data_IF_077495150012
#
_entry.id   IF_077495150012
#
_cell.length_a   1.000
_cell.length_b   1.000
_cell.length_c   1.000
_cell.angle_alpha   90.00
_cell.angle_beta   90.00
_cell.angle_gamma   90.00
#
_symmetry.space_group_name_H-M   'P 1'
#
loop_
_entity.id
_entity.type
_entity.pdbx_description
1 polymer ?
#
# COMPACT_ATOMS: atom_id res chain seq x y z
N UNK A 1 19.46 -8.64 26.83
CA UNK A 1 18.93 -7.16 26.03
C UNK A 1 17.81 -6.54 26.24
N UNK A 2 18.91 -4.95 26.64
CA UNK A 2 18.21 -3.75 27.06
C UNK A 2 16.36 -3.93 26.58
N UNK A 3 15.22 -3.36 27.21
CA UNK A 3 14.39 -2.66 26.57
C UNK A 3 14.74 -1.61 25.61
N UNK A 4 15.44 -1.22 25.51
CA UNK A 4 16.22 0.22 24.35
C UNK A 4 16.45 -0.75 23.40
N UNK A 5 16.58 -1.67 23.52
CA UNK A 5 17.65 -2.11 22.26
C UNK A 5 16.45 -3.32 21.39
N UNK A 6 15.14 -3.95 22.30
CA UNK A 6 14.29 -4.55 21.68
C UNK A 6 13.52 -3.71 21.02
N UNK A 7 13.35 -2.37 21.07
CA UNK A 7 12.59 -1.32 20.64
C UNK A 7 13.21 -0.90 19.27
N UNK A 8 14.50 -1.03 19.62
CA UNK A 8 15.63 -0.19 17.68
C UNK A 8 15.66 -1.60 17.19
N UNK A 9 15.66 -2.32 17.87
CA UNK A 9 15.33 -3.86 16.58
C UNK A 9 14.14 -4.11 15.87
N UNK A 10 13.14 -4.03 16.57
CA UNK A 10 11.73 -4.09 16.44
C UNK A 10 11.03 -2.90 15.33
N UNK A 11 11.37 -1.60 15.64
CA UNK A 11 11.74 -0.28 14.81
C UNK A 11 12.39 -1.11 13.40
N UNK A 12 13.52 -0.84 13.64
CA UNK A 12 14.71 -1.35 12.38
C UNK A 12 13.58 -2.59 11.92
N UNK A 13 12.63 -3.67 12.08
CA UNK A 13 12.07 -4.53 11.20
C UNK A 13 10.40 -3.67 10.56
N UNK A 14 10.22 -3.10 11.54
CA UNK A 14 8.97 -2.12 10.79
C UNK A 14 9.15 -1.49 9.56
N UNK A 15 10.36 -0.63 9.69
CA UNK A 15 11.03 0.14 8.80
C UNK A 15 11.33 -0.07 7.49
N UNK A 16 12.05 -1.96 7.58
CA UNK A 16 12.67 -2.50 6.33
C UNK A 16 11.08 -2.64 5.93
N UNK A 17 9.74 -3.39 6.31
CA UNK A 17 8.90 -3.65 5.79
C UNK A 17 8.30 -2.06 5.20
N UNK A 18 8.30 -1.09 5.75
CA UNK A 18 7.70 0.00 5.06
C UNK A 18 8.18 0.53 3.68
N UNK A 19 9.97 0.42 3.73
CA UNK A 19 10.35 1.27 3.27
C UNK A 19 11.13 0.07 1.65
N UNK A 20 10.73 -1.64 1.83
CA UNK A 20 10.38 -2.64 0.93
C UNK A 20 9.17 -1.79 0.26
N UNK A 21 8.33 -1.65 0.68
CA UNK A 21 6.92 -1.14 0.14
C UNK A 21 6.22 0.22 -0.94
N UNK A 22 8.20 1.06 -0.54
CA UNK A 22 8.11 2.03 -1.14
C UNK A 22 9.21 2.23 -2.35
N UNK A 23 9.70 0.56 -2.70
CA UNK A 23 10.56 0.49 -4.05
C UNK A 23 9.23 -0.01 -4.64
N UNK A 24 9.34 -0.24 -6.40
CA UNK A 24 8.72 -1.08 -7.13
C UNK A 24 9.62 -1.71 -7.56
N UNK A 25 10.86 -2.62 -6.40
CA UNK A 25 11.66 -3.41 -6.18
C UNK A 25 12.16 -3.97 -5.64
N UNK A 26 11.91 -4.16 -4.23
CA UNK A 26 11.73 -5.28 -3.11
C UNK A 26 11.55 -6.65 -3.42
N UNK A 27 12.91 -7.17 -4.41
CA UNK A 27 12.64 -8.73 -4.77
C UNK A 27 12.75 -9.48 -2.93
N UNK A 28 12.90 -8.79 -1.80
CA UNK A 28 12.97 -9.35 -0.51
C UNK A 28 12.19 -9.37 0.61
N UNK A 29 11.65 -9.58 1.16
CA UNK A 29 10.24 -9.63 2.18
C UNK A 29 10.10 -11.47 1.64
N UNK A 30 10.85 -12.36 2.85
CA UNK A 30 10.89 -13.21 3.18
C UNK A 30 9.13 -13.63 4.60
N UNK A 31 7.94 -12.91 3.94
CA UNK A 31 7.09 -13.40 5.38
C UNK A 31 6.26 -14.05 4.50
N UNK A 32 5.76 -15.58 4.51
CA UNK A 32 4.89 -16.16 3.84
C UNK A 32 3.64 -15.86 4.32
N UNK A 33 2.76 -14.53 3.46
CA UNK A 33 1.75 -14.49 3.98
C UNK A 33 0.68 -15.21 2.41
N UNK A 34 -0.58 -15.27 3.33
CA UNK A 34 -1.56 -16.44 2.21
C UNK A 34 -1.64 -15.89 0.45
N UNK A 35 -2.47 -14.16 0.86
CA UNK A 35 -2.08 -13.28 -0.29
C UNK A 35 -1.01 -13.54 -1.43
N UNK A 36 0.00 -13.61 -0.68
CA UNK A 36 1.47 -13.76 -1.39
C UNK A 36 1.12 -14.59 -2.33
N UNK A 37 0.40 -15.98 -2.11
CA UNK A 37 0.76 -17.02 -2.87
C UNK A 37 -0.68 -17.32 -3.41
N UNK A 38 -1.22 -16.68 -3.27
CA UNK A 38 -2.48 -16.88 -4.08
C UNK A 38 -2.43 -16.63 -5.58
N UNK A 39 -2.23 -17.58 -6.55
CA UNK A 39 -2.33 -17.66 -7.71
C UNK A 39 -3.80 -16.64 -8.34
N UNK A 40 -3.14 -15.38 -8.93
CA UNK A 40 -3.58 -15.12 -9.64
C UNK A 40 -3.48 -15.26 -11.54
N UNK A 41 -4.78 -15.90 -11.75
CA UNK A 41 -5.46 -16.42 -13.52
C UNK A 41 -4.62 -14.78 -14.31
N UNK A 42 -4.02 -15.40 -15.21
CA UNK A 42 -4.04 -14.20 -16.41
C UNK A 42 -5.11 -14.73 -17.23
N UNK A 43 -5.97 -13.29 -17.06
CA UNK A 43 -7.40 -13.35 -18.17
C UNK A 43 -6.45 -13.04 -19.70
N UNK A 44 -7.95 -13.56 -20.29
CA UNK A 44 -7.33 -13.43 -21.66
C UNK A 44 -8.21 -12.15 -22.06
N UNK A 45 -7.64 -10.70 -22.94
CA UNK A 45 -8.40 -9.51 -23.41
C UNK A 45 -7.92 -9.35 -24.27
N UNK A 46 -8.54 -8.67 -25.01
CA UNK A 46 -8.82 -8.09 -26.62
C UNK A 46 -8.31 -7.05 -26.68
N UNK A 47 -7.43 -7.21 -27.67
CA UNK A 47 -6.39 -5.80 -27.90
C UNK A 47 -7.03 -4.55 -28.45
N UNK A 48 -7.89 -4.53 -27.82
CA UNK A 48 -9.17 -3.60 -28.64
C UNK A 48 -7.98 -2.20 -28.52
N UNK A 49 -8.44 -0.80 -29.17
CA UNK A 49 -8.15 0.30 -28.61
C UNK A 49 -8.58 0.86 -27.56
N UNK A 50 -9.99 0.64 -27.14
CA UNK A 50 -10.53 0.86 -25.63
C UNK A 50 -9.66 0.28 -24.57
N UNK A 51 -9.39 -0.92 -24.58
CA UNK A 51 -9.02 -1.69 -23.70
C UNK A 51 -7.41 -1.10 -23.34
N UNK A 52 -6.80 -0.82 -24.86
CA UNK A 52 -5.53 -0.23 -24.40
C UNK A 52 -5.40 1.02 -23.78
N UNK A 53 -6.37 2.13 -24.25
CA UNK A 53 -6.62 3.11 -23.27
C UNK A 53 -6.58 3.51 -22.36
N UNK A 54 -7.76 2.29 -21.96
CA UNK A 54 -8.23 2.20 -20.57
C UNK A 54 -7.23 1.59 -19.84
N UNK A 55 -6.53 0.54 -20.07
CA UNK A 55 -5.37 -0.40 -19.63
C UNK A 55 -4.22 1.24 -19.12
N UNK A 56 -3.66 2.04 -19.97
CA UNK A 56 -2.82 2.81 -19.85
C UNK A 56 -3.48 4.21 -18.87
N UNK A 57 -4.76 4.35 -19.06
CA UNK A 57 -5.18 5.51 -17.89
C UNK A 57 -4.75 5.05 -16.98
N UNK A 58 -5.68 3.77 -16.60
CA UNK A 58 -5.09 3.14 -15.02
C UNK A 58 -3.82 3.21 -14.74
N UNK A 59 -2.92 3.02 -15.21
CA UNK A 59 -1.88 2.76 -15.16
C UNK A 59 -1.04 4.00 -14.40
N UNK A 60 -1.50 5.17 -15.50
CA UNK A 60 -1.20 6.83 -15.20
C UNK A 60 -1.43 6.74 -13.83
N UNK A 61 -2.97 6.82 -13.50
CA UNK A 61 -3.67 6.85 -11.79
C UNK A 61 -2.51 6.39 -11.29
N UNK A 62 -2.98 4.93 -10.96
CA UNK A 62 -1.81 4.67 -9.86
C UNK A 62 -0.59 5.31 -10.09
N UNK A 63 0.56 5.38 -11.00
CA UNK A 63 1.49 5.84 -10.82
C UNK A 63 1.54 7.50 -10.25
N UNK A 64 0.00 8.48 -10.19
CA UNK A 64 0.05 9.20 -10.04
C UNK A 64 -0.68 9.22 -8.28
N UNK A 65 -1.12 8.24 -8.17
CA UNK A 65 -1.46 7.78 -6.77
C UNK A 65 -0.06 7.78 -5.99
N UNK A 66 0.34 6.73 -6.57
CA UNK A 66 2.16 6.07 -5.61
C UNK A 66 2.78 7.67 -5.42
N UNK A 67 2.99 8.30 -6.63
CA UNK A 67 3.88 9.67 -6.65
C UNK A 67 3.65 10.74 -5.36
N UNK A 68 2.17 10.68 -5.14
CA UNK A 68 1.67 11.31 -4.07
C UNK A 68 2.10 11.25 -2.56
N UNK A 69 1.81 10.00 -2.72
CA UNK A 69 2.12 9.12 -1.13
C UNK A 69 3.60 8.47 -0.56
N UNK A 70 3.76 7.83 -1.47
CA UNK A 70 5.46 7.01 -1.52
C UNK A 70 6.56 7.68 -1.08
N UNK A 71 6.49 9.43 -1.37
CA UNK A 71 7.84 10.06 -0.42
C UNK A 71 7.70 10.15 1.24
N UNK A 72 6.32 10.80 1.05
CA UNK A 72 5.55 10.28 2.98
C UNK A 72 5.71 9.18 3.61
N UNK A 73 5.16 8.21 3.36
CA UNK A 73 5.52 7.11 3.38
C UNK A 73 7.39 7.00 3.59
N UNK A 74 7.63 6.99 2.98
CA UNK A 74 9.71 7.22 3.40
C UNK A 74 9.93 8.01 4.70
N UNK A 75 9.54 9.01 4.56
CA UNK A 75 9.76 10.13 5.59
C UNK A 75 9.46 9.31 7.23
N UNK A 76 7.84 8.64 6.95
CA UNK A 76 7.37 8.08 8.12
C UNK A 76 8.08 6.80 8.61
N UNK A 77 8.70 6.38 7.54
CA UNK A 77 9.73 5.01 7.95
C UNK A 77 10.89 5.13 8.45
N UNK A 78 11.39 6.63 8.38
CA UNK A 78 12.97 7.40 8.65
C UNK A 78 12.40 7.99 10.02
N UNK A 79 11.44 8.18 10.37
CA UNK A 79 10.89 9.03 11.59
C UNK A 79 11.01 8.11 12.49
N UNK A 80 10.24 6.60 12.13
CA UNK A 80 10.17 5.88 13.21
C UNK A 80 11.55 5.36 13.44
N UNK A 81 12.71 5.41 12.87
CA UNK A 81 14.09 4.99 12.90
C UNK A 81 14.67 5.43 14.08
N UNK A 82 14.35 7.07 13.77
CA UNK A 82 14.84 7.63 14.39
C UNK A 82 14.41 8.04 15.77
N UNK A 83 12.67 7.41 16.27
CA UNK A 83 12.45 7.09 16.91
C UNK A 83 11.91 8.70 17.19
N UNK A 84 11.66 9.24 16.27
CA UNK A 84 10.85 10.85 16.16
C UNK A 84 9.69 11.30 16.18
N UNK A 85 8.98 10.65 17.41
CA UNK A 85 7.46 10.59 17.40
C UNK A 85 6.76 11.72 16.72
N UNK A 86 6.87 13.23 17.28
CA UNK A 86 6.74 14.23 17.12
C UNK A 86 6.47 14.23 15.14
N UNK A 87 7.75 13.74 14.65
CA UNK A 87 7.79 14.10 13.42
C UNK A 87 6.77 12.58 12.57
N UNK A 88 6.59 11.53 13.16
CA UNK A 88 5.84 10.41 13.01
C UNK A 88 4.54 11.16 12.99
N UNK A 89 4.05 11.82 14.04
CA UNK A 89 2.64 11.94 13.90
C UNK A 89 1.94 12.97 12.70
N UNK A 90 3.16 14.34 12.88
CA UNK A 90 2.93 15.36 11.47
C UNK A 90 2.57 14.67 10.65
N UNK A 91 3.44 14.08 10.19
CA UNK A 91 3.56 13.20 8.96
C UNK A 91 2.45 12.10 8.45
N UNK A 92 2.34 11.86 9.59
CA UNK A 92 1.10 10.76 9.58
C UNK A 92 -0.34 11.05 9.21
N UNK A 93 -0.58 12.26 9.55
CA UNK A 93 -1.76 13.35 9.64
C UNK A 93 -1.70 13.73 8.15
N UNK A 94 -1.11 14.04 7.57
CA UNK A 94 -0.50 14.40 6.59
C UNK A 94 -1.44 13.37 5.75
N UNK A 95 -0.22 12.30 5.46
CA UNK A 95 -1.12 11.23 4.86
C UNK A 95 -2.09 10.83 4.89
N UNK A 96 -2.75 11.28 6.20
CA UNK A 96 -4.00 10.17 6.27
C UNK A 96 -5.17 11.21 4.93
N UNK A 97 -4.81 12.83 4.84
CA UNK A 97 -5.32 13.45 4.28
C UNK A 97 -5.03 13.18 2.30
N UNK A 98 -3.96 12.70 2.10
CA UNK A 98 -3.77 12.44 0.82
C UNK A 98 -4.48 11.41 0.59
N UNK A 99 -4.61 10.25 1.68
CA UNK A 99 -4.90 8.73 1.07
C UNK A 99 -6.62 9.23 1.41
N UNK A 100 -6.87 9.49 1.63
CA UNK A 100 -8.77 10.09 1.81
C UNK A 100 -9.02 10.62 0.71
N UNK A 101 -8.52 11.32 0.11
CA UNK A 101 -8.45 12.31 -1.35
C UNK A 101 -8.21 11.62 -2.43
N UNK A 102 -7.33 10.05 -2.52
CA UNK A 102 -7.09 8.80 -3.28
C UNK A 102 -8.20 8.33 -3.28
N UNK A 103 -8.72 7.68 -1.82
CA UNK A 103 -9.69 7.18 -1.61
C UNK A 103 -11.08 7.82 -2.45
N UNK A 104 -11.40 8.83 -2.04
CA UNK A 104 -12.39 9.53 -2.89
C UNK A 104 -12.16 9.60 -4.29
N UNK A 105 -11.07 9.91 -4.75
CA UNK A 105 -10.70 9.74 -6.06
C UNK A 105 -11.47 8.18 -7.22
N UNK A 106 -10.52 7.40 -6.03
CA UNK A 106 -11.06 5.88 -6.47
C UNK A 106 -12.52 5.95 -6.36
N UNK A 107 -13.37 6.13 -6.01
CA UNK A 107 -14.93 6.06 -5.09
C UNK A 107 -15.54 6.99 -6.65
N UNK A 108 -15.09 7.74 -7.27
CA UNK A 108 -15.52 8.60 -8.32
C UNK A 108 -14.96 8.05 -9.78
N UNK A 109 -14.11 7.42 -9.98
CA UNK A 109 -13.57 6.71 -11.05
C UNK A 109 -14.61 5.74 -11.76
N UNK A 110 -14.78 5.92 -12.88
CA UNK A 110 -15.29 4.79 -13.27
C UNK A 110 -14.66 3.47 -13.94
N UNK A 111 -13.67 2.84 -13.33
CA UNK A 111 -12.89 1.97 -14.48
C UNK A 111 -13.66 0.88 -15.32
N UNK A 112 -12.92 0.55 -16.37
CA UNK A 112 -13.66 -0.85 -17.32
C UNK A 112 -14.76 -0.37 -17.77
N UNK A 113 -14.95 0.51 -18.20
CA UNK A 113 -15.78 1.07 -19.68
C UNK A 113 -15.08 0.47 -20.80
N UNK A 114 -14.91 -0.55 -21.22
CA UNK A 114 -14.66 -1.16 -22.77
C UNK A 114 -15.70 -2.31 -23.42
N UNK A 115 -15.87 -2.24 -24.55
CA UNK A 115 -16.15 -3.49 -25.15
C UNK A 115 -15.97 -4.92 -24.58
N UNK A 116 -15.07 -5.39 -24.00
CA UNK A 116 -14.51 -6.39 -23.64
C UNK A 116 -14.93 -6.80 -22.00
N UNK A 117 -16.11 -7.65 -21.81
CA UNK A 117 -16.58 -8.04 -20.34
C UNK A 117 -15.92 -8.40 -19.74
N UNK A 118 -14.73 -9.25 -20.14
CA UNK A 118 -13.94 -10.43 -19.31
C UNK A 118 -12.93 -9.24 -18.82
N UNK A 119 -12.19 -8.09 -19.56
CA UNK A 119 -11.57 -6.76 -18.83
C UNK A 119 -12.73 -6.10 -18.08
N UNK A 120 -13.76 -5.53 -18.19
CA UNK A 120 -14.58 -4.75 -17.57
C UNK A 120 -14.61 -5.23 -15.95
N UNK A 121 -14.92 -6.95 -16.49
CA UNK A 121 -15.03 -7.53 -14.83
C UNK A 121 -13.83 -7.74 -13.94
N UNK A 122 -12.83 -8.18 -14.55
CA UNK A 122 -11.15 -7.99 -14.24
C UNK A 122 -10.90 -6.26 -13.57
N UNK A 123 -10.84 -5.65 -13.87
CA UNK A 123 -10.85 -3.88 -14.04
C UNK A 123 -11.78 -3.83 -12.47
N UNK A 124 -12.76 -4.44 -12.83
CA UNK A 124 -14.00 -3.81 -11.26
C UNK A 124 -13.30 -4.05 -10.33
N UNK A 125 -12.89 -5.70 -10.19
CA UNK A 125 -11.79 -6.47 -8.82
C UNK A 125 -10.64 -5.66 -8.85
N UNK A 126 -10.54 -5.33 -9.73
CA UNK A 126 -8.69 -4.18 -10.00
C UNK A 126 -8.72 -3.26 -8.79
N UNK A 127 -10.15 -2.79 -9.26
CA UNK A 127 -10.45 -1.61 -8.39
C UNK A 127 -10.84 -1.47 -6.87
N UNK A 128 -11.49 -2.99 -7.00
CA UNK A 128 -11.87 -3.17 -5.03
C UNK A 128 -10.42 -3.32 -4.40
N UNK A 129 -9.67 -3.77 -5.14
CA UNK A 129 -8.76 -4.37 -4.45
C UNK A 129 -7.24 -2.78 -4.45
N UNK A 130 -7.69 -2.46 -5.36
CA UNK A 130 -6.76 -1.13 -4.80
C UNK A 130 -7.57 -0.24 -3.65
N UNK A 131 -8.68 -0.09 -3.49
CA UNK A 131 -9.28 0.81 -2.52
C UNK A 131 -9.23 0.12 -1.43
N UNK A 132 -9.07 -1.41 -1.44
CA UNK A 132 -8.88 -2.28 0.19
C UNK A 132 -7.24 -2.09 0.28
N UNK A 133 -6.36 -1.79 -0.86
CA UNK A 133 -4.83 -1.41 -0.50
C UNK A 133 -4.89 -0.02 0.36
N UNK A 134 -5.95 0.61 -0.40
CA UNK A 134 -5.89 2.43 0.34
C UNK A 134 -5.66 2.57 1.60
N UNK A 135 -7.51 1.62 2.13
CA UNK A 135 -7.76 1.57 2.77
C UNK A 135 -6.76 0.92 4.35
N UNK A 136 -5.86 0.26 4.22
CA UNK A 136 -5.15 -0.89 4.69
C UNK A 136 -4.17 0.52 5.01
N UNK A 137 -3.42 1.44 4.08
CA UNK A 137 -2.88 2.62 3.93
C UNK A 137 -3.30 3.23 5.19
N UNK A 138 -4.52 3.98 4.89
CA UNK A 138 -5.17 4.65 6.06
C UNK A 138 -4.84 4.27 7.37
N UNK A 139 -5.43 2.90 7.58
CA UNK A 139 -5.28 1.99 8.64
C UNK A 139 -4.29 2.47 9.70
N UNK A 140 -2.94 2.52 8.80
CA UNK A 140 -1.57 2.16 8.91
C UNK A 140 -1.04 3.71 9.65
N UNK A 141 -1.46 4.61 8.70
CA UNK A 141 -1.35 6.02 9.10
C UNK A 141 -1.63 5.85 10.48
N UNK A 142 -3.51 6.11 10.53
CA UNK A 142 -3.68 6.18 11.93
C UNK A 142 -3.39 6.43 12.97
N UNK A 143 -2.71 4.14 12.60
CA UNK A 143 -2.14 3.71 14.07
C UNK A 143 -0.79 5.03 14.58
N UNK A 144 -0.27 4.89 13.05
CA UNK A 144 1.11 5.82 13.26
C UNK A 144 0.91 7.22 14.06
N UNK A 145 -0.50 7.94 13.88
CA UNK A 145 -0.60 9.10 14.43
C UNK A 145 -0.79 9.36 15.56
N UNK A 146 -0.85 8.11 16.41
CA UNK A 146 -1.14 7.93 17.73
C UNK A 146 0.41 7.23 18.43
N UNK A 147 1.39 7.33 17.87
CA UNK A 147 2.68 6.45 18.26
C UNK A 147 2.86 7.48 19.43
N UNK A 148 3.41 6.56 20.36
CA UNK A 148 4.11 7.13 21.61
C UNK A 148 5.33 6.32 21.77
N UNK A 149 6.09 7.09 22.62
CA UNK A 149 7.56 6.46 22.87
C UNK A 149 7.47 5.64 24.40
N UNK A 150 6.51 6.14 24.97
CA UNK A 150 6.18 5.76 26.59
C UNK A 150 5.38 4.36 26.81
N UNK A 151 4.46 3.91 25.72
CA UNK A 151 4.21 1.99 26.09
C UNK A 151 4.63 1.63 24.81
N UNK A 152 5.63 1.53 23.91
CA UNK A 152 6.14 0.77 22.60
C UNK A 152 5.62 -0.63 22.63
N UNK A 153 5.39 -1.41 23.36
CA UNK A 153 4.96 -2.76 23.65
C UNK A 153 3.50 -3.00 23.04
N UNK A 154 2.67 -2.05 23.89
CA UNK A 154 0.53 -2.61 23.44
C UNK A 154 0.31 -1.60 21.99
N UNK A 155 1.45 -0.62 21.33
CA UNK A 155 1.35 -0.17 20.09
C UNK A 155 2.09 -0.99 18.88
N UNK A 156 3.17 -1.72 19.29
CA UNK A 156 3.69 -2.26 18.16
C UNK A 156 3.52 -3.72 18.47
N UNK A 157 2.57 -4.33 17.99
CA UNK A 157 2.01 -5.44 18.52
C UNK A 157 0.70 -5.20 16.94
N UNK A 158 0.05 -4.19 17.41
CA UNK A 158 -0.93 -3.78 16.36
C UNK A 158 -0.43 -3.20 15.27
N UNK A 159 0.37 -2.22 15.36
CA UNK A 159 1.65 -1.64 14.13
C UNK A 159 1.97 -2.70 13.22
N UNK A 160 2.42 -3.65 13.58
CA UNK A 160 3.16 -4.76 12.78
C UNK A 160 2.16 -5.39 12.29
N UNK A 161 0.84 -5.97 12.76
CA UNK A 161 0.12 -6.34 12.13
C UNK A 161 -0.57 -5.46 11.26
N UNK A 162 -0.98 -4.64 10.97
CA UNK A 162 -0.93 -3.55 10.12
C UNK A 162 0.04 -3.27 9.40
N UNK A 163 1.27 -3.06 9.35
CA UNK A 163 2.01 -3.27 8.50
C UNK A 163 2.11 -4.62 7.61
N UNK A 164 2.14 -5.54 8.38
CA UNK A 164 2.09 -6.65 7.30
C UNK A 164 0.80 -6.40 6.57
N UNK A 165 -0.34 -6.14 6.95
CA UNK A 165 -1.51 -6.56 6.48
C UNK A 165 -1.84 -5.34 5.30
N UNK A 166 -1.09 -4.24 5.60
CA UNK A 166 -1.08 -3.06 4.53
C UNK A 166 -0.10 -3.46 3.09
N UNK A 167 0.98 -4.35 3.45
CA UNK A 167 2.54 -4.89 2.66
C UNK A 167 1.18 -5.94 1.92
N UNK A 168 0.86 -6.89 2.41
CA UNK A 168 0.37 -8.21 1.80
C UNK A 168 -0.54 -7.81 0.92
N UNK A 169 -1.58 -6.52 0.89
CA UNK A 169 -2.79 -6.33 0.31
C UNK A 169 -1.98 -5.09 -0.77
N UNK A 170 -1.30 -4.68 -0.48
CA UNK A 170 -0.23 -4.02 -1.68
C UNK A 170 0.41 -4.78 -2.55
N UNK A 171 0.89 -5.42 -2.29
CA UNK A 171 2.38 -6.94 -2.77
C UNK A 171 0.95 -7.32 -4.46
N UNK A 172 -0.24 -8.01 -3.37
CA UNK A 172 -1.16 -8.41 -4.13
C UNK A 172 -1.65 -7.69 -5.22
N UNK A 173 -2.25 -6.43 -4.76
CA UNK A 173 -2.46 -5.54 -5.68
C UNK A 173 -1.56 -4.94 -6.94
N UNK A 174 -0.26 -5.25 -6.66
CA UNK A 174 0.75 -4.42 -7.39
C UNK A 174 0.79 -5.69 -8.17
N UNK A 175 0.89 -7.60 -8.28
CA UNK A 175 0.78 -8.41 -9.01
C UNK A 175 -0.46 -8.60 -9.84
N UNK A 176 -1.54 -7.91 -8.98
CA UNK A 176 -2.78 -8.27 -10.02
C UNK A 176 -2.88 -7.25 -10.92
N UNK A 177 -2.35 -5.95 -10.66
CA UNK A 177 -2.53 -4.93 -11.72
C UNK A 177 -1.22 -5.12 -12.85
N UNK A 178 -0.06 -5.50 -12.67
CA UNK A 178 0.88 -5.87 -13.05
C UNK A 178 0.48 -6.92 -14.10
N UNK A 179 -0.48 -8.04 -14.22
CA UNK A 179 -0.94 -9.38 -14.99
C UNK A 179 -2.10 -8.44 -15.54
N UNK A 180 -2.85 -7.52 -15.52
CA UNK A 180 -4.15 -7.35 -16.07
C UNK A 180 -3.86 -5.62 -16.79
N UNK A 181 -3.01 -5.50 -16.55
CA UNK A 181 -2.77 -3.79 -16.93
C UNK A 181 -1.43 -4.00 -18.07
N UNK A 182 -0.93 -5.48 -18.23
CA UNK A 182 0.29 -5.95 -19.18
C UNK A 182 -0.46 -6.34 -20.43
#
# INVERSE_FOLDING_TARGET
MTKKKKITLITGILIFIILALGSVAAKHLVTASSLKNQKIEKPVFKNTPQVLEEKKLIKEKLIEYEDMHIPRLKIIAKALEDTDTPLVNAQSREGIKEINAILKDLEAQNWGNTDDENFNKAVKELHQDAVTAYKYKLEFLEASSVWSKENPAKGLLKFINLSNKMADNWEYFIKKSDIYLK
#
